data_IF_103559264750
#
_entry.id   IF_103559264750
#
_cell.length_a   1.000
_cell.length_b   1.000
_cell.length_c   1.000
_cell.angle_alpha   90.00
_cell.angle_beta   90.00
_cell.angle_gamma   90.00
#
_symmetry.space_group_name_H-M   'P 1'
#
loop_
_entity.id
_entity.type
_entity.pdbx_description
1 polymer ?
#
# COMPACT_ATOMS: atom_id res chain seq x y z
N UNK A 1 7.03 21.25 1.25
CA UNK A 1 7.18 20.36 1.15
C UNK A 1 8.17 20.02 2.54
N UNK A 2 9.26 20.36 2.34
CA UNK A 2 10.15 20.12 3.45
C UNK A 2 9.74 20.31 5.14
N UNK A 3 8.82 20.83 5.02
CA UNK A 3 8.49 20.62 6.55
C UNK A 3 7.16 19.61 6.89
N UNK A 4 6.44 19.29 5.73
CA UNK A 4 6.08 17.82 5.62
C UNK A 4 6.69 16.86 6.20
N UNK A 5 7.53 16.73 5.73
CA UNK A 5 8.93 15.46 5.68
C UNK A 5 9.38 15.57 6.77
N UNK A 6 9.97 16.37 7.43
CA UNK A 6 10.04 17.04 8.87
C UNK A 6 9.38 16.41 9.79
N UNK A 7 8.29 17.03 9.76
CA UNK A 7 7.17 16.44 10.59
C UNK A 7 6.76 15.57 10.62
N UNK A 8 6.61 14.87 9.84
CA UNK A 8 6.38 13.18 9.51
C UNK A 8 7.15 12.15 10.10
N UNK A 9 8.56 12.79 9.92
CA UNK A 9 9.50 12.22 10.47
C UNK A 9 9.57 12.39 11.88
N UNK A 10 9.14 13.53 12.15
CA UNK A 10 9.44 13.52 14.10
C UNK A 10 7.97 12.99 14.32
N UNK A 11 7.41 12.79 14.11
CA UNK A 11 5.99 11.52 14.71
C UNK A 11 6.20 10.34 14.35
N UNK A 12 6.82 9.77 13.09
CA UNK A 12 7.35 8.45 13.27
C UNK A 12 8.43 8.19 14.30
N UNK A 13 9.57 9.37 14.76
CA UNK A 13 10.15 9.48 15.51
C UNK A 13 9.58 9.43 16.78
N UNK A 14 8.49 10.18 17.36
CA UNK A 14 7.94 10.06 18.73
C UNK A 14 6.89 8.69 18.63
N UNK A 15 6.31 8.05 17.64
CA UNK A 15 5.87 6.67 17.46
C UNK A 15 6.57 6.08 18.00
N UNK A 16 7.84 5.31 17.04
CA UNK A 16 9.10 4.96 17.73
C UNK A 16 10.03 5.21 19.18
N UNK A 17 9.79 6.07 19.42
CA UNK A 17 9.95 6.34 20.72
C UNK A 17 9.25 5.90 21.89
N UNK A 18 8.27 6.01 21.75
CA UNK A 18 7.01 5.33 22.58
C UNK A 18 6.91 4.41 22.59
N UNK A 19 7.05 3.64 20.95
CA UNK A 19 7.15 1.86 20.89
C UNK A 19 8.33 1.38 22.16
N UNK A 20 9.55 2.00 21.96
CA UNK A 20 10.93 1.33 22.35
C UNK A 20 10.75 2.02 24.07
N UNK A 21 10.31 2.91 24.40
CA UNK A 21 9.63 3.46 25.90
C UNK A 21 8.98 2.28 26.73
N UNK A 22 7.76 1.79 25.69
CA UNK A 22 6.84 0.98 26.12
C UNK A 22 7.50 -0.50 26.13
N UNK A 23 8.28 -1.19 24.97
CA UNK A 23 9.23 -2.31 25.24
C UNK A 23 10.36 -2.72 25.90
N UNK A 24 10.93 -1.13 26.76
CA UNK A 24 11.78 -1.20 27.63
C UNK A 24 11.45 -1.24 29.05
N UNK A 25 10.16 -0.58 28.96
CA UNK A 25 9.67 -0.09 30.49
C UNK A 25 8.68 -1.81 31.20
N UNK A 26 8.05 -1.83 30.02
CA UNK A 26 6.46 -2.82 29.99
C UNK A 26 7.11 -3.89 31.71
N UNK A 27 8.02 -4.64 30.82
CA UNK A 27 8.12 -5.36 31.70
C UNK A 27 8.30 -5.30 33.55
N UNK A 28 8.47 -3.78 33.63
CA UNK A 28 8.86 -3.58 35.31
C UNK A 28 7.30 -3.07 35.67
N UNK A 29 6.54 -2.90 35.24
CA UNK A 29 4.92 -2.27 35.55
C UNK A 29 4.15 -3.63 35.91
N UNK A 30 3.46 -3.18 36.88
CA UNK A 30 2.18 -4.02 37.51
C UNK A 30 1.20 -4.39 36.31
N UNK A 31 0.83 -5.56 36.17
CA UNK A 31 -0.26 -5.53 35.60
C UNK A 31 -1.70 -4.50 35.59
N UNK A 32 -1.89 -3.90 36.83
CA UNK A 32 -3.14 -3.01 36.68
C UNK A 32 -2.70 -1.65 36.02
N UNK A 33 -1.45 -1.21 35.93
CA UNK A 33 -1.09 -0.15 35.53
C UNK A 33 -0.59 -0.37 34.14
N UNK A 34 -0.49 -1.43 33.34
CA UNK A 34 -0.40 -1.83 32.44
C UNK A 34 -1.35 -1.97 31.72
N UNK A 35 -2.35 -2.27 32.08
CA UNK A 35 -3.90 -2.03 32.03
C UNK A 35 -4.46 -0.38 31.46
N UNK A 36 -4.36 -0.08 32.38
CA UNK A 36 -4.93 1.91 32.53
C UNK A 36 -3.18 2.46 31.79
N UNK A 37 -2.48 2.68 31.10
CA UNK A 37 -2.22 3.11 30.16
C UNK A 37 -2.77 2.22 28.72
N UNK A 38 -2.86 1.11 28.85
CA UNK A 38 -3.63 0.29 27.50
C UNK A 38 -4.61 1.04 27.32
N UNK A 39 -5.80 1.27 28.21
CA UNK A 39 -6.74 1.85 28.10
C UNK A 39 -6.70 3.27 27.47
N UNK A 40 -6.09 3.91 28.56
CA UNK A 40 -6.22 5.89 28.52
C UNK A 40 -4.96 6.28 27.79
N UNK A 41 -3.59 5.79 26.81
CA UNK A 41 -3.41 6.49 25.62
C UNK A 41 -4.01 6.35 24.87
N UNK A 42 -5.23 5.54 24.46
CA UNK A 42 -5.64 5.73 22.82
C UNK A 42 -6.75 6.86 23.33
N UNK A 43 -7.45 6.74 24.79
CA UNK A 43 -8.49 7.79 24.87
C UNK A 43 -7.91 8.55 24.96
N UNK A 44 -6.51 9.31 25.51
CA UNK A 44 -5.79 10.37 26.08
C UNK A 44 -5.94 11.09 24.46
N UNK A 45 -5.52 10.25 23.37
CA UNK A 45 -4.91 10.76 22.22
C UNK A 45 -6.34 11.03 21.30
N UNK A 46 -7.40 10.31 21.20
CA UNK A 46 -8.20 10.62 20.13
C UNK A 46 -9.11 11.62 21.19
N UNK A 47 -9.60 12.14 22.46
CA UNK A 47 -9.65 13.23 22.94
C UNK A 47 -8.82 14.50 22.48
N UNK A 48 -6.92 14.55 22.87
CA UNK A 48 -6.40 15.00 22.27
C UNK A 48 -6.21 15.41 20.61
N UNK A 49 -7.24 14.58 19.90
CA UNK A 49 -7.52 15.07 18.47
C UNK A 49 -8.43 15.90 18.51
N UNK A 50 -9.72 15.60 18.65
CA UNK A 50 -11.18 16.39 18.94
C UNK A 50 -10.28 17.86 19.66
N UNK A 51 -9.63 17.95 20.70
CA UNK A 51 -9.45 19.15 21.69
C UNK A 51 -8.42 19.95 19.94
N UNK A 52 -7.38 19.54 19.69
CA UNK A 52 -6.61 19.93 18.61
C UNK A 52 -7.47 20.60 17.26
N UNK A 53 -8.88 19.38 17.30
CA UNK A 53 -9.39 20.17 15.99
C UNK A 53 -10.49 21.05 16.32
N UNK A 54 -10.46 21.24 17.91
CA UNK A 54 -11.80 22.50 17.98
C UNK A 54 -10.47 23.70 18.25
N UNK A 55 -8.99 23.53 18.16
CA UNK A 55 -8.51 24.86 18.40
C UNK A 55 -7.43 25.28 17.15
N UNK A 56 -7.07 24.39 16.22
CA UNK A 56 -6.54 24.78 14.94
C UNK A 56 -7.21 23.81 13.87
N UNK A 57 -7.71 24.87 12.82
CA UNK A 57 -8.07 24.49 11.53
C UNK A 57 -7.54 23.79 10.30
N UNK A 58 -6.07 23.09 11.03
CA UNK A 58 -4.48 22.35 9.99
C UNK A 58 -4.84 21.07 10.26
N UNK A 59 -5.69 20.40 9.28
CA UNK A 59 -5.80 19.09 9.27
C UNK A 59 -4.55 18.22 9.01
N UNK A 60 -3.62 18.67 9.04
CA UNK A 60 -2.04 17.83 9.29
C UNK A 60 -1.70 17.79 10.76
N UNK A 61 -1.35 18.24 12.08
CA UNK A 61 -1.10 18.23 12.85
C UNK A 61 -2.09 17.51 13.71
N UNK A 62 -3.33 17.34 13.32
CA UNK A 62 -4.34 15.99 13.48
C UNK A 62 -4.14 14.46 12.96
N UNK A 63 -3.30 14.60 12.06
CA UNK A 63 -3.19 13.63 11.34
C UNK A 63 -2.40 13.40 11.74
N UNK A 64 -1.21 14.11 11.84
CA UNK A 64 -0.01 13.63 12.89
C UNK A 64 0.02 12.28 14.59
N UNK A 65 -1.20 13.50 15.24
CA UNK A 65 -1.36 12.97 16.63
C UNK A 65 -2.46 11.73 16.36
N UNK A 66 -2.96 11.20 15.19
CA UNK A 66 -3.60 10.27 14.95
C UNK A 66 -3.20 8.83 14.53
N UNK A 67 -2.05 9.61 14.04
CA UNK A 67 -1.22 8.37 13.31
C UNK A 67 -0.12 7.92 14.81
N UNK A 68 0.17 9.14 16.28
CA UNK A 68 0.53 8.35 17.27
C UNK A 68 -0.40 7.82 17.95
N UNK A 69 -1.59 7.96 17.72
CA UNK A 69 -2.32 7.59 18.19
C UNK A 69 -2.97 5.89 18.34
N UNK A 70 -2.98 5.90 16.36
CA UNK A 70 -3.09 4.39 15.74
C UNK A 70 -1.68 3.50 16.63
N UNK A 71 -0.29 4.09 16.79
CA UNK A 71 0.41 3.28 16.80
C UNK A 71 0.48 2.70 18.05
N UNK A 72 0.19 3.63 19.10
CA UNK A 72 0.64 3.28 20.54
C UNK A 72 -0.85 2.20 20.79
N UNK A 73 -2.41 2.27 19.64
CA UNK A 73 -3.41 1.21 19.76
C UNK A 73 -3.08 0.35 19.04
N UNK A 74 -2.09 -0.21 18.08
CA UNK A 74 -1.33 -1.15 17.78
C UNK A 74 -0.03 -1.80 18.71
N UNK A 75 0.16 -0.97 19.27
CA UNK A 75 1.29 -1.66 20.38
C UNK A 75 0.59 -2.16 21.36
N UNK A 76 -0.52 -1.38 22.02
CA UNK A 76 -1.91 -1.84 23.31
C UNK A 76 -1.95 -3.60 23.05
N UNK A 77 -2.63 -3.30 21.92
CA UNK A 77 -3.45 -5.00 21.41
C UNK A 77 -2.15 -6.03 21.80
N UNK A 78 -1.33 -5.94 20.72
CA UNK A 78 0.14 -6.52 20.77
C UNK A 78 0.65 -6.95 22.08
N UNK A 79 0.66 -5.74 22.90
CA UNK A 79 1.08 -5.98 24.51
C UNK A 79 0.29 -6.45 25.49
N UNK A 80 -1.14 -6.47 25.24
CA UNK A 80 -2.40 -7.17 26.05
C UNK A 80 -2.64 -8.74 25.67
N UNK A 81 -1.83 -8.97 24.48
CA UNK A 81 -2.22 -10.13 23.73
C UNK A 81 -0.75 -10.89 24.27
N UNK A 82 0.13 -10.46 24.67
CA UNK A 82 1.44 -10.85 25.31
C UNK A 82 0.80 -11.42 27.06
N UNK A 83 0.30 -10.25 27.17
CA UNK A 83 0.21 -10.46 29.39
C UNK A 83 -1.08 -11.07 29.38
N UNK A 84 -2.10 -11.70 28.21
CA UNK A 84 -2.68 -12.67 28.48
C UNK A 84 -2.59 -13.84 28.04
N UNK A 85 -1.58 -13.36 27.29
CA UNK A 85 -1.01 -15.57 26.33
C UNK A 85 -1.94 -15.63 25.57
N UNK A 86 -2.48 -14.67 24.67
CA UNK A 86 -3.76 -14.93 23.83
C UNK A 86 -2.25 -14.83 22.19
N UNK A 87 -3.14 -16.16 21.32
CA UNK A 87 -1.57 -16.73 20.26
C UNK A 87 -2.35 -15.49 19.20
N UNK A 88 -0.72 -15.03 18.99
CA UNK A 88 -0.69 -14.41 17.75
C UNK A 88 -1.83 -14.58 16.43
N UNK A 89 -2.51 -13.75 16.07
CA UNK A 89 -3.10 -14.04 15.18
C UNK A 89 -3.47 -13.33 14.03
N UNK A 90 -4.23 -13.38 12.65
CA UNK A 90 -4.24 -12.25 11.91
C UNK A 90 -5.60 -11.38 11.77
N UNK A 91 -6.46 -11.54 12.84
CA UNK A 91 -7.39 -11.19 13.72
C UNK A 91 -6.96 -9.45 14.30
N UNK A 92 -5.93 -9.83 14.43
CA UNK A 92 -5.56 -8.41 14.59
C UNK A 92 -5.21 -7.19 13.65
N UNK A 93 -4.72 -7.16 12.62
CA UNK A 93 -5.25 -6.68 11.28
C UNK A 93 -6.39 -6.19 11.52
N UNK A 94 -7.62 -6.95 11.37
CA UNK A 94 -9.13 -6.14 11.28
C UNK A 94 -8.94 -5.08 12.57
N UNK A 95 -8.89 -5.55 13.80
CA UNK A 95 -8.69 -4.36 14.91
C UNK A 95 -8.15 -3.24 14.80
N UNK A 96 -6.72 -3.43 14.04
CA UNK A 96 -6.11 -1.89 13.79
C UNK A 96 -6.69 -1.37 12.45
N UNK A 97 -6.71 -2.40 11.76
CA UNK A 97 -7.87 -1.35 10.18
C UNK A 97 -8.66 -0.69 10.64
N UNK A 98 -10.15 -1.68 11.59
CA UNK A 98 -11.13 -0.66 12.31
C UNK A 98 -10.72 0.47 12.21
N UNK A 99 -9.62 0.46 13.93
CA UNK A 99 -9.77 1.80 14.15
C UNK A 99 -8.88 2.84 13.47
N UNK A 100 -7.94 2.43 12.45
CA UNK A 100 -7.73 3.35 11.70
C UNK A 100 -8.97 4.36 10.67
N UNK A 101 -9.41 2.62 10.19
CA UNK A 101 -10.68 3.38 9.20
C UNK A 101 -11.60 4.73 9.92
N UNK A 102 -11.66 3.96 11.29
CA UNK A 102 -12.67 4.71 12.13
C UNK A 102 -12.12 6.25 12.35
N UNK A 103 -10.90 6.19 12.58
CA UNK A 103 -10.47 7.67 12.96
C UNK A 103 -10.07 8.20 11.26
N UNK A 104 -10.06 7.48 10.52
CA UNK A 104 -9.90 8.25 9.12
C UNK A 104 -10.99 8.79 8.33
N UNK A 105 -12.04 8.24 8.66
CA UNK A 105 -13.44 8.61 8.12
C UNK A 105 -14.25 9.99 9.24
N UNK A 106 -13.68 9.61 10.49
CA UNK A 106 -14.15 10.31 11.41
C UNK A 106 -13.66 11.97 11.09
N UNK A 107 -12.69 12.03 10.56
CA UNK A 107 -11.43 13.13 10.74
C UNK A 107 -10.69 13.53 9.28
N UNK A 108 -11.14 12.91 8.70
CA UNK A 108 -11.23 12.95 7.31
C UNK A 108 -9.23 12.87 7.20
N UNK A 109 -8.80 12.01 7.28
CA UNK A 109 -6.79 12.23 7.39
C UNK A 109 -6.93 10.60 6.91
N UNK A 110 -6.28 11.35 5.93
CA UNK A 110 -6.02 10.38 4.09
C UNK A 110 -4.38 9.27 4.90
N UNK A 111 -3.72 9.89 5.77
CA UNK A 111 -2.29 9.40 6.56
C UNK A 111 -2.88 8.11 6.77
N UNK A 112 -4.31 7.98 7.85
CA UNK A 112 -4.34 7.48 8.71
C UNK A 112 -5.80 6.04 7.81
N UNK A 113 -5.79 6.54 6.49
CA UNK A 113 -6.63 5.53 5.46
C UNK A 113 -5.73 4.72 5.23
N UNK A 114 -4.79 5.71 4.46
CA UNK A 114 -3.48 4.88 4.14
C UNK A 114 -3.02 3.22 4.72
N UNK A 115 -2.66 3.76 6.38
CA UNK A 115 -2.30 2.87 7.21
C UNK A 115 -3.60 1.86 7.18
N UNK A 116 -4.74 2.37 7.32
CA UNK A 116 -6.06 1.12 7.45
C UNK A 116 -5.70 0.62 6.40
N UNK A 117 -5.79 0.92 4.99
CA UNK A 117 -5.93 -0.20 3.87
C UNK A 117 -4.18 -1.20 3.95
N UNK A 118 -3.17 -0.65 4.50
CA UNK A 118 -1.60 -1.42 4.73
C UNK A 118 -2.78 -2.24 5.65
N UNK A 119 -3.03 -1.86 6.64
CA UNK A 119 -3.94 -3.63 7.71
C UNK A 119 -4.99 -4.20 7.07
N UNK A 120 -5.96 -3.96 6.21
CA UNK A 120 -6.74 -4.87 5.71
C UNK A 120 -5.95 -5.88 4.18
N UNK A 121 -5.02 -4.73 3.74
CA UNK A 121 -4.28 -5.59 2.61
C UNK A 121 -3.31 -7.34 3.35
N UNK A 122 -2.96 -6.39 4.73
CA UNK A 122 -2.27 -7.74 5.56
C UNK A 122 -3.29 -8.26 5.79
N UNK A 123 -4.29 -8.24 6.61
CA UNK A 123 -5.58 -9.51 7.24
C UNK A 123 -5.53 -10.43 5.63
N UNK A 124 -6.25 -9.78 4.64
CA UNK A 124 -6.66 -9.83 3.33
C UNK A 124 -5.44 -11.52 2.85
N UNK A 125 -4.45 -10.82 2.97
CA UNK A 125 -3.01 -11.76 2.15
C UNK A 125 -2.65 -12.82 3.19
N UNK A 126 -2.73 -12.11 4.90
CA UNK A 126 -2.86 -13.57 5.61
C UNK A 126 -3.87 -14.54 5.55
N UNK A 127 -5.30 -14.27 5.38
CA UNK A 127 -6.39 -14.57 5.29
C UNK A 127 -6.09 -15.86 4.28
N UNK A 128 -5.90 -15.40 3.28
CA UNK A 128 -5.58 -16.44 2.27
C UNK A 128 -4.46 -17.28 2.35
N UNK A 129 -3.31 -16.71 2.51
CA UNK A 129 -2.50 -17.63 2.93
C UNK A 129 -2.48 -18.77 4.34
N UNK A 130 -3.68 -18.45 5.02
CA UNK A 130 -4.13 -19.51 5.73
C UNK A 130 -5.24 -20.67 5.41
N UNK A 131 -5.36 -20.49 4.18
CA UNK A 131 -6.57 -20.88 3.11
C UNK A 131 -5.71 -22.43 2.66
N UNK A 132 -4.81 -21.89 2.41
CA UNK A 132 -3.96 -22.28 1.49
C UNK A 132 -2.98 -22.95 2.55
N UNK A 133 -2.97 -23.24 3.87
CA UNK A 133 -2.33 -24.05 4.79
C UNK A 133 -1.18 -23.18 4.94
N UNK A 134 -0.58 -21.84 4.91
CA UNK A 134 0.61 -21.32 5.37
C UNK A 134 0.20 -20.86 6.76
N UNK A 135 1.18 -20.16 7.37
CA UNK A 135 1.58 -19.55 8.67
C UNK A 135 0.94 -18.21 8.34
N UNK A 136 0.37 -17.69 9.31
CA UNK A 136 -0.38 -15.79 8.70
C UNK A 136 0.88 -14.91 9.05
N UNK A 137 1.45 -15.13 9.51
CA UNK A 137 2.85 -14.21 9.60
C UNK A 137 3.76 -14.57 8.25
N UNK A 138 3.81 -15.40 7.60
CA UNK A 138 4.57 -16.08 6.26
C UNK A 138 3.61 -15.70 5.08
N UNK A 139 2.61 -14.44 5.48
CA UNK A 139 1.81 -13.90 4.58
C UNK A 139 2.35 -13.71 2.93
N UNK A 140 3.93 -12.79 3.71
CA UNK A 140 5.06 -12.26 2.41
C UNK A 140 5.49 -13.28 1.60
N UNK A 141 5.63 -14.22 2.46
CA UNK A 141 6.60 -15.39 1.34
C UNK A 141 5.74 -15.48 -0.04
N UNK A 142 4.71 -15.72 -0.42
CA UNK A 142 4.03 -15.90 -1.58
C UNK A 142 3.36 -14.65 -1.82
N UNK A 143 3.27 -13.69 -2.39
CA UNK A 143 3.41 -12.50 -3.29
C UNK A 143 1.62 -12.49 -3.87
N UNK A 144 1.39 -13.76 -4.28
CA UNK A 144 0.17 -13.89 -4.92
C UNK A 144 -1.18 -13.71 -4.27
N UNK A 145 -1.18 -14.02 -2.99
CA UNK A 145 -1.93 -13.52 -2.22
C UNK A 145 -2.33 -11.56 -1.71
N UNK A 146 -1.88 -10.97 -2.26
CA UNK A 146 -1.70 -9.44 -2.62
C UNK A 146 -2.47 -9.49 -3.85
N UNK A 147 -3.23 -10.11 -4.91
CA UNK A 147 -3.59 -9.42 -6.03
C UNK A 147 -4.54 -9.59 -5.45
N UNK A 148 -5.30 -10.55 -5.24
CA UNK A 148 -7.03 -10.64 -4.91
C UNK A 148 -7.27 -9.41 -3.96
N UNK A 149 -6.34 -9.26 -2.82
CA UNK A 149 -6.34 -8.59 -1.82
C UNK A 149 -6.49 -6.89 -2.43
N UNK A 150 -5.71 -6.71 -3.45
CA UNK A 150 -5.48 -5.54 -4.08
C UNK A 150 -6.16 -5.12 -4.67
N UNK A 151 -7.22 -6.25 -5.61
CA UNK A 151 -8.47 -5.67 -6.68
C UNK A 151 -9.30 -5.78 -6.04
N UNK A 152 -9.49 -6.06 -4.80
CA UNK A 152 -10.97 -5.92 -3.94
C UNK A 152 -10.53 -4.99 -3.63
N UNK A 153 -9.50 -4.00 -3.04
CA UNK A 153 -9.66 -2.86 -2.35
C UNK A 153 -9.78 -1.63 -3.82
N UNK A 154 -9.36 -2.29 -4.63
CA UNK A 154 -9.36 -1.12 -6.14
C UNK A 154 -10.47 -1.44 -6.45
N UNK A 155 -11.46 -2.24 -6.43
CA UNK A 155 -13.37 -2.75 -6.74
C UNK A 155 -13.98 -1.63 -5.56
N UNK A 156 -13.98 -1.58 -4.08
CA UNK A 156 -14.72 -0.87 -3.23
C UNK A 156 -14.49 0.19 -3.34
N UNK A 157 -14.33 1.55 -3.87
CA UNK A 157 -14.78 2.35 -4.24
C UNK A 157 -15.85 2.93 -5.52
N UNK A 158 -15.90 1.76 -6.25
CA UNK A 158 -16.86 1.36 -7.28
C UNK A 158 -18.42 0.62 -6.68
N UNK A 159 -17.85 0.01 -5.63
CA UNK A 159 -19.41 -0.49 -4.87
C UNK A 159 -19.58 0.42 -3.94
N UNK A 160 -19.44 1.11 -3.31
CA UNK A 160 -19.34 2.27 -2.50
C UNK A 160 -19.21 3.60 -2.80
N UNK A 161 -20.26 4.22 -2.94
CA UNK A 161 -20.37 5.68 -3.14
C UNK A 161 -19.93 6.65 -1.96
N UNK A 162 -18.97 7.14 -1.96
CA UNK A 162 -18.16 8.13 -1.15
C UNK A 162 -18.63 9.20 -0.92
N UNK A 163 -19.60 9.96 -1.04
CA UNK A 163 -20.36 11.16 -1.48
C UNK A 163 -19.89 12.25 -0.67
N UNK A 164 -19.20 11.59 0.36
CA UNK A 164 -18.64 12.78 2.23
C UNK A 164 -17.39 13.04 1.62
N UNK A 165 -16.31 12.13 1.01
CA UNK A 165 -15.31 11.99 1.08
C UNK A 165 -14.65 11.60 -0.57
N UNK A 166 -14.51 12.69 -1.42
CA UNK A 166 -13.94 12.69 -2.69
C UNK A 166 -12.82 12.03 -2.97
N UNK A 167 -11.51 12.72 -2.00
CA UNK A 167 -10.14 11.90 -2.13
C UNK A 167 -10.14 10.66 -1.82
N UNK A 168 -10.92 10.41 -0.83
CA UNK A 168 -10.49 8.83 -0.58
C UNK A 168 -10.65 7.59 -2.04
N UNK A 169 -11.67 7.36 -2.73
CA UNK A 169 -11.56 6.81 -3.70
C UNK A 169 -9.91 6.56 -4.45
N UNK A 170 -9.28 6.99 -4.76
CA UNK A 170 -8.25 7.88 -5.05
C UNK A 170 -7.36 6.91 -4.46
N UNK A 171 -7.08 6.94 -3.33
CA UNK A 171 -6.29 6.54 -2.05
C UNK A 171 -6.41 4.79 -2.92
N UNK A 172 -8.14 4.32 -2.09
CA UNK A 172 -7.80 2.67 -2.31
C UNK A 172 -7.20 2.23 -3.55
N UNK A 173 -7.46 2.67 -4.65
CA UNK A 173 -7.43 2.54 -6.00
C UNK A 173 -6.05 2.63 -6.39
N UNK A 174 -5.17 3.36 -5.92
CA UNK A 174 -3.60 3.78 -5.54
C UNK A 174 -2.98 2.39 -5.13
N UNK A 175 -3.58 2.21 -3.83
CA UNK A 175 -2.76 1.27 -3.41
C UNK A 175 -3.45 -0.29 -3.12
N UNK A 176 -4.62 -0.66 -3.78
CA UNK A 176 -5.08 -1.66 -4.13
C UNK A 176 -4.52 -1.90 -5.34
N UNK A 177 -4.03 -1.12 -6.83
CA UNK A 177 -3.48 -1.36 -7.93
C UNK A 177 -1.86 -1.41 -7.65
N UNK A 178 -1.82 -0.72 -6.88
CA UNK A 178 -0.01 -0.52 -6.71
C UNK A 178 0.52 -2.01 -6.05
N UNK A 179 -0.63 -2.17 -4.79
CA UNK A 179 0.27 -3.69 -4.50
C UNK A 179 -0.24 -5.18 -5.17
N UNK A 180 -1.26 -4.98 -6.28
CA UNK A 180 -1.36 -5.81 -7.23
C UNK A 180 -0.18 -5.90 -8.16
N UNK A 181 0.07 -5.44 -8.67
CA UNK A 181 1.11 -4.48 -10.08
C UNK A 181 2.54 -5.44 -8.99
N UNK A 182 2.91 -4.64 -8.02
CA UNK A 182 3.95 -5.13 -7.16
C UNK A 182 4.16 -6.73 -6.95
N UNK A 183 3.11 -7.26 -6.73
CA UNK A 183 2.79 -8.86 -6.40
C UNK A 183 3.03 -9.40 -7.79
N UNK A 184 2.30 -8.96 -8.97
CA UNK A 184 2.92 -9.61 -10.37
C UNK A 184 3.97 -9.49 -10.77
N UNK A 185 4.99 -8.26 -10.48
CA UNK A 185 6.01 -7.50 -10.73
C UNK A 185 7.13 -8.76 -10.34
N UNK A 186 7.20 -8.76 -9.10
CA UNK A 186 7.65 -10.01 -8.10
C UNK A 186 7.52 -11.04 -9.03
N UNK A 187 6.42 -12.17 -8.94
CA UNK A 187 6.05 -13.35 -9.55
C UNK A 187 6.76 -13.65 -11.18
N UNK A 188 6.65 -12.47 -11.53
CA UNK A 188 7.23 -12.16 -12.97
C UNK A 188 8.86 -12.80 -13.32
N UNK A 189 9.73 -12.29 -11.50
CA UNK A 189 10.97 -12.59 -12.05
C UNK A 189 11.46 -14.00 -11.12
N UNK A 190 9.96 -14.17 -10.29
CA UNK A 190 10.59 -15.36 -8.97
C UNK A 190 9.06 -16.62 -9.50
N UNK A 191 9.51 -17.23 -10.01
CA UNK A 191 7.79 -17.73 -10.54
C UNK A 191 8.09 -19.33 -9.32
N UNK A 192 9.12 -19.61 -8.67
CA UNK A 192 9.58 -20.30 -7.54
C UNK A 192 8.54 -19.98 -6.46
N UNK A 193 8.04 -18.73 -6.14
CA UNK A 193 7.30 -17.75 -5.23
C UNK A 193 5.58 -18.30 -5.22
N UNK A 194 5.18 -19.06 -6.65
CA UNK A 194 3.93 -19.11 -7.17
C UNK A 194 3.54 -20.29 -6.17
N UNK A 195 2.16 -20.64 -6.26
CA UNK A 195 1.24 -21.79 -5.88
C UNK A 195 1.00 -22.38 -7.33
N UNK A 196 0.98 -22.21 -8.57
CA UNK A 196 0.97 -23.12 -9.86
C UNK A 196 2.30 -24.40 -9.60
N UNK A 197 0.92 -25.18 -10.29
CA UNK A 197 2.12 -26.09 -10.25
C UNK A 197 2.95 -26.61 -11.63
N UNK A 198 3.51 -25.60 -12.03
CA UNK A 198 4.01 -25.43 -13.40
C UNK A 198 5.67 -25.06 -13.40
N UNK A 199 6.10 -25.28 -14.32
CA UNK A 199 7.65 -24.71 -14.43
C UNK A 199 8.02 -23.20 -13.78
N UNK A 200 9.06 -22.64 -12.96
CA UNK A 200 8.92 -21.61 -12.73
C UNK A 200 9.39 -20.64 -14.11
N UNK A 201 9.72 -20.85 -15.19
CA UNK A 201 10.02 -20.50 -16.54
C UNK A 201 8.43 -20.27 -16.89
N UNK A 202 7.87 -21.40 -16.96
CA UNK A 202 6.19 -20.91 -17.39
C UNK A 202 5.69 -19.85 -16.87
N UNK A 203 5.73 -19.96 -14.95
CA UNK A 203 5.15 -19.37 -14.40
C UNK A 203 5.41 -17.84 -14.49
N UNK A 204 6.96 -17.54 -14.38
CA UNK A 204 7.47 -16.08 -15.00
C UNK A 204 6.60 -15.25 -16.26
N UNK A 205 6.72 -16.04 -17.11
CA UNK A 205 5.94 -16.13 -18.49
C UNK A 205 4.71 -15.42 -18.34
N UNK A 206 3.79 -16.46 -17.90
CA UNK A 206 2.75 -15.96 -17.43
C UNK A 206 2.57 -14.62 -17.00
N UNK A 207 3.19 -13.94 -15.58
CA UNK A 207 2.73 -12.93 -14.78
C UNK A 207 3.53 -12.07 -15.28
N UNK A 208 4.26 -12.05 -16.44
CA UNK A 208 5.02 -11.30 -17.63
C UNK A 208 4.07 -10.50 -18.26
N UNK A 209 2.92 -11.33 -18.89
CA UNK A 209 2.22 -11.25 -19.76
C UNK A 209 0.91 -10.62 -18.70
N UNK A 210 0.99 -10.99 -17.89
CA UNK A 210 -0.65 -10.74 -17.30
C UNK A 210 -0.24 -9.42 -16.57
N UNK A 211 1.07 -8.83 -16.51
CA UNK A 211 1.55 -7.64 -15.90
C UNK A 211 1.52 -6.52 -17.06
N UNK A 212 1.72 -6.85 -18.28
CA UNK A 212 1.61 -5.72 -18.87
C UNK A 212 0.12 -5.76 -19.51
N UNK A 213 -0.95 -7.14 -19.31
CA UNK A 213 -2.11 -6.98 -19.50
C UNK A 213 -2.65 -5.68 -18.82
N UNK A 214 -2.50 -6.34 -17.20
CA UNK A 214 -3.01 -5.47 -15.95
C UNK A 214 -2.90 -4.50 -16.25
N UNK A 215 -1.44 -3.50 -16.37
CA UNK A 215 -0.70 -2.04 -16.58
C UNK A 215 -1.47 -1.68 -17.88
N UNK A 216 -1.76 -2.30 -18.78
CA UNK A 216 -2.01 -1.94 -20.00
C UNK A 216 -3.75 -0.96 -19.71
N UNK A 217 -4.75 -2.52 -19.43
CA UNK A 217 -5.94 -2.01 -18.56
C UNK A 217 -6.28 -1.02 -17.81
N UNK A 218 -4.77 -0.73 -16.84
CA UNK A 218 -5.19 0.34 -15.94
C UNK A 218 -4.70 1.45 -15.98
N UNK A 219 -3.96 1.33 -17.55
CA UNK A 219 -3.76 2.78 -18.14
C UNK A 219 -5.16 3.22 -19.35
N UNK A 220 -5.52 2.21 -19.72
CA UNK A 220 -7.36 2.40 -20.39
C UNK A 220 -8.25 2.81 -20.01
N UNK A 221 -8.35 2.50 -18.69
CA UNK A 221 -9.60 2.63 -17.44
C UNK A 221 -9.15 3.70 -16.94
N UNK A 222 -7.83 4.09 -16.83
CA UNK A 222 -7.80 5.93 -16.17
C UNK A 222 -7.72 6.62 -17.24
N UNK A 223 -7.60 6.71 -18.37
CA UNK A 223 -7.81 7.76 -19.00
C UNK A 223 -9.85 7.28 -19.52
N UNK A 224 -10.28 6.23 -19.21
CA UNK A 224 -11.55 6.67 -20.12
C UNK A 224 -12.30 7.15 -18.47
N UNK A 225 -11.12 7.25 -17.31
CA UNK A 225 -12.18 7.65 -16.50
C UNK A 225 -11.95 8.69 -15.21
N UNK A 226 -10.60 8.96 -16.20
CA UNK A 226 -9.88 10.69 -15.79
C UNK A 226 -9.10 10.34 -14.63
N UNK A 227 -8.64 9.05 -14.21
CA UNK A 227 -7.89 8.56 -13.23
C UNK A 227 -6.84 8.81 -13.06
N UNK A 228 -6.25 10.18 -13.05
CA UNK A 228 -4.75 10.94 -13.25
C UNK A 228 -3.49 9.56 -12.29
N UNK A 229 -3.94 9.54 -11.06
CA UNK A 229 -3.09 8.47 -10.32
C UNK A 229 -2.96 6.70 -11.22
N UNK A 230 -4.20 6.06 -11.47
CA UNK A 230 -4.46 5.21 -11.78
C UNK A 230 -3.62 4.65 -13.25
N UNK A 231 -3.48 5.91 -14.25
CA UNK A 231 -3.24 6.14 -15.36
C UNK A 231 -1.54 6.22 -15.13
N UNK A 232 -1.12 6.78 -14.11
CA UNK A 232 0.38 7.01 -13.88
C UNK A 232 1.14 6.12 -13.48
N UNK A 233 0.42 5.19 -12.64
CA UNK A 233 1.09 3.83 -11.71
C UNK A 233 0.83 2.85 -12.64
N UNK A 234 -0.45 2.88 -13.60
CA UNK A 234 -0.02 1.80 -14.52
C UNK A 234 1.09 2.33 -15.71
N UNK A 235 1.59 3.47 -16.20
CA UNK A 235 2.51 3.80 -17.19
C UNK A 235 3.93 3.30 -16.21
N UNK A 236 3.68 3.50 -15.16
CA UNK A 236 4.90 3.36 -14.53
C UNK A 236 5.51 1.70 -14.13
N UNK A 237 4.38 1.30 -14.09
CA UNK A 237 4.62 -0.53 -13.97
C UNK A 237 4.83 -0.91 -15.09
N UNK A 238 4.34 -0.17 -16.61
CA UNK A 238 3.94 -1.12 -18.15
C UNK A 238 5.87 -0.34 -18.11
N UNK A 239 6.44 0.64 -18.24
CA UNK A 239 7.98 1.21 -18.35
C UNK A 239 8.81 0.18 -17.80
N UNK A 240 8.44 -0.27 -16.15
CA UNK A 240 9.19 -0.89 -15.44
C UNK A 240 9.43 -2.53 -16.23
N UNK A 241 8.19 -2.89 -16.51
CA UNK A 241 8.52 -4.36 -16.95
C UNK A 241 8.89 -4.22 -18.46
N UNK A 242 8.63 -3.38 -19.08
CA UNK A 242 9.57 -3.00 -20.68
C UNK A 242 10.77 -2.77 -20.34
N UNK A 243 10.90 -2.66 -19.13
CA UNK A 243 12.76 -2.17 -19.28
C UNK A 243 13.57 -3.54 -18.82
N UNK A 244 12.69 -4.18 -17.77
CA UNK A 244 13.69 -5.13 -16.94
C UNK A 244 13.59 -6.38 -18.26
N UNK A 245 12.28 -6.21 -19.19
CA UNK A 245 12.60 -7.57 -20.55
C UNK A 245 13.59 -6.98 -21.44
N UNK A 246 13.43 -5.54 -21.48
CA UNK A 246 14.79 -5.22 -22.42
C UNK A 246 16.66 -5.81 -21.83
N UNK A 247 16.25 -5.63 -20.58
CA UNK A 247 17.46 -5.92 -19.83
C UNK A 247 17.69 -7.95 -20.06
N UNK A 248 16.79 -8.65 -19.30
CA UNK A 248 16.71 -9.96 -19.86
C UNK A 248 17.46 -10.38 -21.22
N UNK A 249 16.48 -9.54 -22.12
CA UNK A 249 17.22 -9.87 -23.91
C UNK A 249 18.84 -9.76 -24.05
N UNK A 250 18.79 -8.02 -23.42
CA UNK A 250 20.36 -7.58 -24.27
C UNK A 250 21.06 -7.25 -23.75
N UNK A 251 21.20 -7.60 -21.59
CA UNK A 251 21.74 -7.36 -21.06
C UNK A 251 23.30 -8.21 -21.09
N UNK A 252 23.49 -9.36 -21.55
CA UNK A 252 24.44 -10.33 -20.94
C UNK A 252 25.30 -10.11 -22.75
N UNK A 253 24.37 -10.44 -24.06
CA UNK A 253 24.77 -10.24 -25.31
C UNK A 253 25.66 -9.32 -25.57
N UNK A 254 24.67 -8.15 -25.20
CA UNK A 254 25.45 -6.39 -25.72
C UNK A 254 26.34 -5.54 -24.99
N UNK A 255 27.43 -4.62 -25.41
CA UNK A 255 28.13 -3.98 -25.00
C UNK A 255 26.74 -2.92 -23.72
N UNK A 256 27.40 -2.78 -23.06
CA UNK A 256 26.51 -2.03 -22.02
C UNK A 256 26.20 -0.34 -22.48
N UNK A 257 27.06 0.13 -23.49
CA UNK A 257 26.84 1.67 -23.71
C UNK A 257 25.55 1.30 -25.35
N UNK A 258 25.95 0.11 -25.68
CA UNK A 258 24.92 0.18 -27.02
C UNK A 258 23.38 -0.03 -26.35
N UNK A 259 23.78 -0.97 -25.15
CA UNK A 259 22.34 -1.26 -24.36
C UNK A 259 21.75 0.13 -24.12
N UNK A 260 22.28 1.14 -23.38
CA UNK A 260 21.53 2.32 -23.16
C UNK A 260 21.20 3.41 -24.35
N UNK A 261 22.37 3.11 -25.41
CA UNK A 261 21.78 3.87 -26.84
C UNK A 261 20.11 3.46 -27.66
N UNK A 262 20.31 2.36 -27.91
CA UNK A 262 19.29 1.42 -27.99
C UNK A 262 17.89 1.54 -27.26
N UNK A 263 17.87 1.59 -25.45
CA UNK A 263 17.05 2.37 -25.05
C UNK A 263 16.47 3.50 -25.39
N UNK A 264 17.70 4.79 -25.05
CA UNK A 264 17.10 5.76 -25.68
C UNK A 264 16.67 6.07 -27.19
N UNK A 265 16.70 5.33 -27.99
CA UNK A 265 16.33 5.25 -29.30
C UNK A 265 14.74 4.78 -29.22
N UNK A 266 14.99 3.77 -28.63
CA UNK A 266 13.35 3.23 -28.18
C UNK A 266 12.44 4.50 -27.17
N UNK A 267 12.92 5.06 -26.63
CA UNK A 267 12.42 6.00 -25.85
C UNK A 267 12.00 6.90 -26.69
N UNK A 268 12.68 7.52 -27.16
CA UNK A 268 12.58 8.50 -28.25
C UNK A 268 11.63 8.31 -29.61
N UNK A 269 11.22 7.06 -30.03
CA UNK A 269 10.52 6.51 -30.99
C UNK A 269 8.93 6.62 -30.54
N UNK A 270 8.83 5.49 -29.22
CA UNK A 270 7.83 5.86 -28.13
C UNK A 270 7.23 7.23 -28.22
N UNK A 271 7.60 8.46 -27.39
CA UNK A 271 8.07 10.04 -27.89
C UNK A 271 6.97 10.28 -28.79
N UNK A 272 7.48 9.90 -30.24
CA UNK A 272 7.59 10.62 -31.15
C UNK A 272 5.83 9.43 -32.03
N UNK A 273 5.76 8.47 -31.75
CA UNK A 273 4.74 7.63 -31.39
C UNK A 273 3.66 7.95 -30.81
N UNK A 274 3.79 8.24 -29.54
CA UNK A 274 2.71 9.07 -29.01
C UNK A 274 2.52 10.51 -29.16
N UNK A 275 3.43 11.10 -29.33
CA UNK A 275 2.98 12.74 -29.76
C UNK A 275 2.08 12.98 -31.12
N UNK A 276 2.41 11.60 -32.04
CA UNK A 276 1.66 11.65 -33.79
C UNK A 276 0.26 10.73 -33.00
N UNK A 277 -0.02 9.95 -32.23
CA UNK A 277 -1.13 9.54 -32.22
C UNK A 277 -1.87 10.88 -31.34
N UNK A 278 -1.61 11.14 -30.18
CA UNK A 278 -2.09 12.67 -29.44
C UNK A 278 -2.78 13.57 -30.92
N UNK A 279 -1.84 13.89 -31.81
CA UNK A 279 -2.35 14.76 -32.50
C UNK A 279 -3.18 14.44 -33.32
N UNK A 280 -3.31 12.90 -34.29
CA UNK A 280 -4.37 12.73 -34.83
C UNK A 280 -6.13 12.11 -33.67
N UNK A 281 -6.07 12.14 -32.24
CA UNK A 281 -6.97 12.01 -31.58
C UNK A 281 -7.52 13.69 -31.42
N UNK A 282 -6.44 14.86 -31.34
CA UNK A 282 -7.39 16.04 -31.19
C UNK A 282 -7.86 16.65 -32.25
N UNK A 283 -7.46 16.13 -33.58
CA UNK A 283 -8.11 16.36 -34.93
C UNK A 283 -8.87 15.28 -35.12
N UNK A 284 -9.75 14.51 -34.87
CA UNK A 284 -10.51 14.24 -34.86
C UNK A 284 -11.97 14.79 -33.71
N UNK A 285 -11.91 15.68 -32.58
CA UNK A 285 -12.63 15.81 -31.38
C UNK A 285 -12.96 18.05 -31.78
N UNK A 286 -12.41 18.22 -33.42
CA UNK A 286 -12.60 19.15 -33.63
C UNK A 286 -13.19 19.57 -34.58
#
# INVERSE_FOLDING_TARGET
>A
WGMRIVSFLGALALAASAFFFFYRIWGLLSTPIQVLILIGAPLLAVVGMELLRKRERIPYFTSLIGLIAFACFVLNLSVLGSIFNITPSQNAFVAWAAFALILAYSYDLRLLLVAGIFCLLGFLSATLGTWFGMYWLSFGVRPENFIPAGLLLFALPSLVPHRRYPEFPTYYRLFGLLTALLAILILSHWGQASYLVLPSDQVEVLYQLLGFTVSGLAILMGIRLHWHGVTNLGSTFFAIQLYTKFFDWWWDWMPKYVFFLVLGLIAILLLLVFRRLRARIGEVTA
#
